data_IF_160423086934
#
_entry.id   IF_160423086934
#
_cell.length_a   1.000
_cell.length_b   1.000
_cell.length_c   1.000
_cell.angle_alpha   90.00
_cell.angle_beta   90.00
_cell.angle_gamma   90.00
#
_symmetry.space_group_name_H-M   'P 1'
#
loop_
_entity.id
_entity.type
_entity.pdbx_description
1 polymer ?
#
# COMPACT_ATOMS: atom_id res chain seq x y z
N UNK A 1 52.90 65.21 13.68
CA UNK A 1 52.12 64.95 13.21
C UNK A 1 51.27 64.15 13.84
N UNK A 2 50.09 64.21 14.76
CA UNK A 2 48.64 63.81 14.57
C UNK A 2 48.53 62.76 13.63
N UNK A 3 47.92 61.62 14.37
CA UNK A 3 46.83 60.88 14.07
C UNK A 3 45.84 60.73 14.74
N UNK A 4 44.60 61.34 15.22
CA UNK A 4 43.83 61.12 16.06
C UNK A 4 42.95 59.66 15.59
N UNK A 5 42.90 58.44 16.75
CA UNK A 5 41.54 57.90 16.38
C UNK A 5 40.40 58.38 17.60
N UNK A 6 38.98 58.23 16.43
CA UNK A 6 38.19 58.65 16.47
C UNK A 6 37.45 57.47 17.47
N UNK A 7 37.37 57.28 18.78
CA UNK A 7 36.23 56.19 19.32
C UNK A 7 34.69 56.09 19.42
N UNK A 8 33.89 55.90 18.56
CA UNK A 8 32.64 55.90 19.14
C UNK A 8 32.31 55.35 19.91
N UNK A 9 31.95 55.74 20.73
CA UNK A 9 30.91 55.46 22.02
C UNK A 9 29.63 54.67 21.73
N UNK A 10 29.39 53.08 21.53
CA UNK A 10 28.26 52.63 21.42
C UNK A 10 27.64 52.71 22.64
N UNK A 11 26.39 53.42 23.59
CA UNK A 11 25.98 52.78 24.31
C UNK A 11 24.65 51.64 24.38
N UNK A 12 25.14 50.64 24.83
CA UNK A 12 24.07 49.44 25.09
C UNK A 12 22.85 49.56 26.12
N UNK A 13 21.88 50.15 25.58
CA UNK A 13 21.05 50.49 26.52
C UNK A 13 20.07 48.75 26.60
N UNK A 14 20.19 48.15 27.44
CA UNK A 14 19.13 47.46 28.31
C UNK A 14 18.18 47.30 28.52
N UNK A 15 17.44 47.69 27.50
CA UNK A 15 15.55 47.48 27.46
C UNK A 15 15.00 46.32 27.80
N UNK A 16 14.62 45.39 28.85
CA UNK A 16 13.91 44.67 29.39
C UNK A 16 12.40 44.85 28.72
N UNK A 17 11.95 44.54 27.48
CA UNK A 17 10.59 44.60 26.84
C UNK A 17 9.77 43.42 28.02
N UNK A 18 8.77 44.13 29.14
CA UNK A 18 7.70 43.06 29.54
C UNK A 18 6.31 42.89 28.99
N UNK A 19 6.20 42.23 27.86
CA UNK A 19 5.00 41.81 27.54
C UNK A 19 4.12 41.68 28.05
N UNK A 20 3.06 42.61 28.12
CA UNK A 20 1.75 42.48 28.82
C UNK A 20 1.27 41.46 28.35
N UNK A 21 0.53 40.74 29.21
CA UNK A 21 -0.34 39.53 28.72
C UNK A 21 -1.59 40.06 28.17
N UNK A 22 -2.35 39.42 27.03
CA UNK A 22 -3.23 39.58 26.37
C UNK A 22 -4.36 39.27 27.30
N UNK A 23 -5.28 40.07 27.40
CA UNK A 23 -6.65 39.23 28.18
C UNK A 23 -6.79 38.10 27.49
N UNK A 24 -6.85 37.15 27.86
CA UNK A 24 -7.55 35.99 27.43
C UNK A 24 -8.80 35.76 27.46
N UNK A 25 -9.22 35.80 25.87
CA UNK A 25 -10.42 36.26 25.15
C UNK A 25 -11.05 34.58 25.59
N UNK A 26 -12.35 35.08 26.30
CA UNK A 26 -13.50 33.58 26.59
C UNK A 26 -13.45 32.64 25.27
N UNK A 27 -13.75 31.44 25.46
CA UNK A 27 -14.12 30.91 24.86
C UNK A 27 -15.29 31.15 24.01
N UNK A 28 -15.30 30.80 22.49
CA UNK A 28 -16.24 30.93 21.25
C UNK A 28 -17.86 30.00 21.88
N UNK A 29 -18.75 30.58 22.35
CA UNK A 29 -19.93 30.01 22.27
C UNK A 29 -20.52 28.96 21.34
N UNK A 30 -21.20 28.16 21.44
CA UNK A 30 -21.33 26.59 20.77
C UNK A 30 -23.01 27.95 19.70
N UNK A 31 -22.81 27.26 18.61
CA UNK A 31 -21.84 26.76 17.98
C UNK A 31 -20.77 27.01 17.60
N UNK A 32 -20.68 28.42 17.17
CA UNK A 32 -19.76 29.06 16.58
C UNK A 32 -18.26 27.76 17.15
N UNK A 33 -17.77 27.95 18.01
CA UNK A 33 -16.62 26.73 18.45
C UNK A 33 -16.26 25.90 17.75
N UNK A 34 -17.66 25.09 17.24
CA UNK A 34 -17.37 23.85 16.17
C UNK A 34 -17.06 24.36 14.95
N UNK A 35 -17.07 25.89 14.66
CA UNK A 35 -17.05 25.86 12.55
C UNK A 35 -15.49 26.58 12.59
N UNK A 36 -14.97 26.80 13.79
CA UNK A 36 -13.13 27.01 13.76
C UNK A 36 -12.18 25.68 14.14
N UNK A 37 -13.23 24.51 14.71
CA UNK A 37 -12.14 23.30 14.90
C UNK A 37 -11.25 22.92 13.88
N UNK A 38 -10.34 22.82 13.63
CA UNK A 38 -9.57 22.30 12.46
C UNK A 38 -9.80 21.24 12.09
N UNK A 39 -10.32 20.72 10.49
CA UNK A 39 -10.83 19.53 10.68
C UNK A 39 -9.88 18.48 11.19
N UNK A 40 -9.98 17.56 11.61
CA UNK A 40 -9.80 16.40 12.39
C UNK A 40 -8.71 15.93 11.06
N UNK A 41 -7.70 15.40 11.58
CA UNK A 41 -6.41 14.83 10.22
C UNK A 41 -6.84 13.51 9.94
N UNK A 42 -6.74 13.36 8.52
CA UNK A 42 -7.40 12.39 8.11
C UNK A 42 -6.87 10.57 8.44
N UNK A 43 -5.57 10.57 8.90
CA UNK A 43 -4.89 9.00 9.29
C UNK A 43 -5.69 9.08 10.69
N UNK A 44 -6.21 10.10 11.16
CA UNK A 44 -6.67 9.86 12.69
C UNK A 44 -8.42 9.60 12.27
N UNK A 45 -9.12 10.19 11.40
CA UNK A 45 -10.50 9.92 10.83
C UNK A 45 -10.43 8.14 10.69
N UNK A 46 -9.59 7.98 9.87
CA UNK A 46 -9.43 6.69 9.64
C UNK A 46 -8.71 5.19 10.41
N UNK A 47 -8.25 5.94 11.48
CA UNK A 47 -8.00 5.25 12.61
C UNK A 47 -8.89 4.72 13.18
N UNK A 48 -9.06 6.05 13.52
CA UNK A 48 -11.28 5.53 14.44
C UNK A 48 -12.37 4.42 13.48
N UNK A 49 -12.10 5.42 12.66
CA UNK A 49 -13.37 4.25 11.97
C UNK A 49 -12.34 3.02 11.98
N UNK A 50 -11.15 2.10 11.40
CA UNK A 50 -10.88 1.40 11.20
C UNK A 50 -10.68 0.45 12.68
N UNK A 51 -10.33 1.22 14.02
CA UNK A 51 -11.14 0.42 14.92
C UNK A 51 -12.18 -0.08 14.93
N UNK A 52 -13.51 0.73 14.80
CA UNK A 52 -14.83 0.22 14.57
C UNK A 52 -14.97 -0.78 14.14
N UNK A 53 -14.29 -0.67 12.74
CA UNK A 53 -14.40 -1.84 12.04
C UNK A 53 -14.10 -3.34 13.01
N UNK A 54 -12.51 -2.91 12.95
CA UNK A 54 -12.01 -4.30 13.96
C UNK A 54 -12.97 -4.92 15.12
N UNK A 55 -13.33 -3.86 15.51
CA UNK A 55 -13.81 -3.73 17.24
C UNK A 55 -15.34 -5.35 16.50
N UNK A 56 -15.90 -4.43 15.17
CA UNK A 56 -17.18 -5.34 14.85
C UNK A 56 -17.35 -6.49 14.57
N UNK A 57 -15.75 -7.09 13.82
CA UNK A 57 -15.41 -8.27 13.59
C UNK A 57 -15.02 -9.06 14.80
N UNK A 58 -14.81 -8.70 15.70
CA UNK A 58 -13.81 -9.58 16.85
C UNK A 58 -14.14 -10.79 17.29
N UNK A 59 -15.47 -10.56 17.36
CA UNK A 59 -16.81 -12.14 17.47
C UNK A 59 -17.03 -12.90 16.82
N UNK A 60 -16.88 -12.49 15.24
CA UNK A 60 -17.41 -13.47 13.83
C UNK A 60 -16.05 -13.49 13.48
N UNK A 61 -15.55 -12.77 13.00
CA UNK A 61 -13.91 -13.01 12.13
C UNK A 61 -12.66 -12.52 12.99
N UNK A 62 -12.45 -12.97 14.21
CA UNK A 62 -11.13 -12.86 15.20
C UNK A 62 -9.79 -13.09 13.84
N UNK A 63 -8.61 -12.05 14.08
CA UNK A 63 -7.63 -12.57 13.16
C UNK A 63 -6.60 -11.16 13.51
N UNK A 64 -5.66 -11.15 12.72
CA UNK A 64 -5.01 -10.27 12.56
C UNK A 64 -5.44 -9.62 11.38
N UNK A 65 -5.11 -8.17 10.71
CA UNK A 65 -5.72 -7.27 9.37
C UNK A 65 -4.50 -6.07 10.05
N UNK A 66 -4.33 -6.33 8.51
CA UNK A 66 -3.44 -4.54 8.28
C UNK A 66 -4.11 -4.20 7.12
N UNK A 67 -3.85 -2.70 6.74
CA UNK A 67 -3.80 -2.05 5.27
C UNK A 67 -3.18 -0.78 4.88
N UNK A 68 -2.11 -0.88 4.30
CA UNK A 68 -1.50 0.21 3.78
C UNK A 68 -2.47 0.93 3.11
N UNK A 69 -2.27 2.35 2.74
CA UNK A 69 -3.06 3.10 1.43
C UNK A 69 -1.73 4.19 1.03
N UNK A 70 -2.26 4.46 -0.10
CA UNK A 70 -0.99 5.31 -0.59
C UNK A 70 -1.51 6.35 -2.22
N UNK A 71 -1.79 7.67 -2.01
CA UNK A 71 -1.95 8.02 -3.18
C UNK A 71 -1.20 7.54 -3.94
N UNK A 72 -1.56 7.35 -5.39
CA UNK A 72 -0.90 7.11 -6.76
C UNK A 72 0.01 8.17 -7.37
N UNK A 73 1.29 7.73 -7.50
CA UNK A 73 2.41 8.68 -7.33
C UNK A 73 3.46 9.67 -6.24
N UNK A 74 2.22 9.27 -5.42
CA UNK A 74 3.31 9.58 -3.72
C UNK A 74 3.80 8.20 -2.98
N UNK A 75 4.34 8.80 -1.86
CA UNK A 75 5.06 7.15 -0.89
C UNK A 75 4.22 7.85 0.24
N UNK A 76 3.56 9.09 0.44
CA UNK A 76 3.07 8.65 1.97
C UNK A 76 1.95 7.75 2.25
N UNK A 77 2.30 7.14 2.87
CA UNK A 77 1.55 5.78 4.02
C UNK A 77 0.52 5.78 5.02
N UNK A 78 -0.18 5.61 4.87
CA UNK A 78 -1.16 5.62 5.85
C UNK A 78 -1.31 3.97 6.02
N UNK A 79 -0.89 3.44 7.40
CA UNK A 79 -0.95 2.47 7.79
C UNK A 79 -1.43 2.18 9.33
N UNK A 80 -2.73 0.94 9.16
CA UNK A 80 -3.92 0.67 10.05
C UNK A 80 -3.73 -0.86 10.25
N UNK A 81 -3.69 -1.28 11.82
CA UNK A 81 -4.05 -3.02 12.09
C UNK A 81 -2.59 -3.29 12.23
N UNK A 82 -2.69 -4.33 12.95
CA UNK A 82 -1.42 -5.24 13.21
C UNK A 82 -0.69 -6.07 12.50
N UNK A 83 -0.89 -6.54 11.81
CA UNK A 83 -0.52 -7.25 10.65
C UNK A 83 0.28 -6.52 9.17
N UNK A 84 1.14 -6.00 9.54
CA UNK A 84 2.22 -4.94 8.88
C UNK A 84 3.02 -6.25 7.81
N UNK A 85 3.39 -7.29 7.62
CA UNK A 85 4.06 -7.86 6.72
C UNK A 85 3.82 -9.47 6.56
N UNK A 86 3.99 -9.52 5.74
CA UNK A 86 4.22 -11.66 5.77
C UNK A 86 4.18 -11.89 4.44
N UNK A 87 4.01 -13.02 3.32
CA UNK A 87 4.42 -13.70 2.39
C UNK A 87 4.46 -12.66 1.04
N UNK A 88 4.58 -12.50 0.25
CA UNK A 88 4.22 -12.11 -0.84
C UNK A 88 3.02 -13.03 -1.53
N UNK A 89 3.21 -13.86 -1.94
CA UNK A 89 2.52 -15.18 -2.28
C UNK A 89 2.42 -14.35 -3.85
N UNK A 90 0.90 -15.03 -4.67
CA UNK A 90 0.51 -14.50 -6.23
C UNK A 90 0.95 -13.04 -6.34
N UNK A 91 0.84 -12.62 -5.34
CA UNK A 91 0.82 -10.82 -5.51
C UNK A 91 2.81 -10.32 -5.68
N UNK A 92 3.68 -11.26 -6.12
CA UNK A 92 4.83 -10.91 -6.39
C UNK A 92 4.63 -11.38 -7.84
N UNK A 93 3.87 -11.81 -8.66
CA UNK A 93 3.66 -12.04 -10.15
C UNK A 93 3.45 -10.86 -10.65
N UNK A 94 3.31 -9.58 -9.69
CA UNK A 94 2.87 -8.03 -10.58
C UNK A 94 4.57 -7.78 -11.13
N UNK A 95 5.04 -7.00 -10.23
CA UNK A 95 6.39 -7.52 -10.68
C UNK A 95 7.54 -7.97 -11.74
N UNK A 96 6.93 -9.40 -11.18
CA UNK A 96 7.36 -10.78 -12.06
C UNK A 96 6.78 -10.60 -13.56
N UNK A 97 5.91 -10.62 -13.68
CA UNK A 97 5.31 -10.03 -14.72
C UNK A 97 5.59 -8.46 -15.75
N UNK A 98 5.80 -7.44 -15.09
CA UNK A 98 6.75 -6.18 -15.81
C UNK A 98 7.76 -6.27 -16.14
N UNK A 99 8.60 -7.11 -15.12
CA UNK A 99 9.97 -7.05 -15.44
C UNK A 99 9.63 -8.65 -16.92
N UNK A 100 8.94 -9.48 -16.94
CA UNK A 100 9.52 -10.23 -18.57
C UNK A 100 8.52 -9.19 -19.48
N UNK A 101 7.88 -8.77 -19.16
CA UNK A 101 6.95 -8.27 -20.35
C UNK A 101 8.27 -7.17 -20.71
N UNK A 102 9.34 -6.26 -20.17
CA UNK A 102 10.21 -5.57 -20.46
C UNK A 102 11.41 -6.17 -21.37
N UNK A 103 11.58 -7.31 -21.07
CA UNK A 103 12.17 -8.03 -21.54
C UNK A 103 11.88 -8.97 -22.61
N UNK A 104 10.87 -9.30 -22.86
CA UNK A 104 9.99 -10.21 -24.31
C UNK A 104 8.87 -9.40 -25.04
N UNK A 105 8.60 -8.48 -24.49
CA UNK A 105 7.33 -7.74 -25.04
C UNK A 105 6.59 -8.28 -24.90
N UNK A 106 5.48 -8.70 -26.09
CA UNK A 106 4.48 -9.30 -26.25
C UNK A 106 4.70 -10.42 -26.71
N UNK A 107 5.77 -11.08 -26.45
CA UNK A 107 5.87 -12.46 -26.49
C UNK A 107 5.31 -13.31 -25.12
N UNK A 108 5.58 -12.78 -24.26
CA UNK A 108 4.70 -13.30 -23.20
C UNK A 108 3.54 -13.02 -22.75
N UNK A 109 2.63 -11.99 -23.43
CA UNK A 109 1.49 -11.61 -22.92
C UNK A 109 0.36 -12.89 -22.43
N UNK A 110 0.26 -14.31 -22.85
CA UNK A 110 -0.31 -15.18 -22.75
C UNK A 110 0.15 -15.82 -21.49
N UNK A 111 1.43 -15.72 -21.21
CA UNK A 111 1.76 -16.01 -19.72
C UNK A 111 1.51 -15.29 -18.47
N UNK A 112 1.11 -14.17 -18.94
CA UNK A 112 0.73 -12.44 -18.04
C UNK A 112 -0.51 -12.74 -17.94
N UNK A 113 -1.94 -12.80 -18.81
CA UNK A 113 -2.87 -13.23 -18.89
C UNK A 113 -3.23 -14.16 -17.63
N UNK A 114 -2.43 -15.25 -17.93
CA UNK A 114 -2.31 -16.67 -16.93
C UNK A 114 -2.25 -16.24 -15.87
N UNK A 115 -1.02 -15.98 -15.30
CA UNK A 115 -0.15 -15.21 -14.05
C UNK A 115 -1.28 -14.49 -13.54
N UNK A 116 -1.46 -13.12 -14.04
CA UNK A 116 -2.01 -12.60 -13.59
C UNK A 116 -3.82 -12.43 -13.02
N UNK A 117 -4.36 -12.93 -14.21
CA UNK A 117 -5.92 -12.47 -14.52
C UNK A 117 -6.45 -14.13 -13.79
N UNK A 118 -5.80 -15.39 -13.66
CA UNK A 118 -6.14 -16.53 -13.14
C UNK A 118 -5.23 -17.27 -12.10
N UNK A 119 -4.27 -16.22 -11.90
CA UNK A 119 -3.07 -16.69 -10.68
C UNK A 119 -2.76 -17.75 -11.16
N UNK A 120 -2.15 -18.65 -12.11
CA UNK A 120 -1.97 -19.35 -12.62
C UNK A 120 -0.05 -19.69 -12.15
N UNK A 121 -0.09 -20.50 -11.49
CA UNK A 121 1.75 -20.89 -10.37
C UNK A 121 2.85 -20.91 -12.00
N UNK A 122 2.58 -21.67 -12.91
CA UNK A 122 3.11 -22.67 -14.02
C UNK A 122 3.76 -21.32 -15.14
N UNK A 123 2.62 -20.40 -15.60
CA UNK A 123 2.64 -19.60 -16.27
C UNK A 123 3.52 -17.87 -15.68
N UNK A 124 3.08 -17.98 -14.24
CA UNK A 124 4.34 -17.84 -13.40
C UNK A 124 6.01 -18.15 -13.59
N UNK A 125 5.73 -19.08 -12.89
CA UNK A 125 7.69 -19.86 -13.26
C UNK A 125 7.64 -19.38 -14.48
N UNK A 126 7.23 -19.72 -15.95
CA UNK A 126 7.48 -19.08 -17.43
C UNK A 126 7.93 -18.11 -17.25
N UNK A 127 7.20 -17.12 -16.74
CA UNK A 127 7.61 -15.72 -16.82
C UNK A 127 8.99 -15.74 -15.98
N UNK A 128 9.25 -16.27 -14.42
CA UNK A 128 10.59 -15.92 -14.19
C UNK A 128 11.42 -16.88 -14.57
N UNK A 129 11.57 -17.54 -15.48
CA UNK A 129 12.25 -18.56 -15.99
C UNK A 129 12.66 -17.65 -17.54
N UNK A 130 11.77 -16.98 -17.97
CA UNK A 130 12.19 -15.90 -18.98
C UNK A 130 13.37 -14.89 -18.96
N UNK A 131 13.69 -14.49 -17.49
CA UNK A 131 14.17 -13.37 -16.80
C UNK A 131 15.26 -14.52 -16.80
N UNK A 132 15.75 -15.50 -16.73
CA UNK A 132 16.98 -16.45 -16.90
C UNK A 132 17.08 -16.87 -15.35
N UNK A 133 16.40 -16.90 -14.81
CA UNK A 133 16.00 -17.75 -13.29
C UNK A 133 17.06 -17.16 -12.66
N UNK A 134 17.75 -17.31 -10.96
CA UNK A 134 18.33 -17.38 -10.50
C UNK A 134 18.85 -15.86 -10.27
N UNK A 135 19.80 -15.66 -10.06
CA UNK A 135 20.15 -13.84 -9.77
C UNK A 135 19.76 -12.97 -10.97
N UNK A 136 19.72 -13.19 -11.79
CA UNK A 136 18.84 -12.56 -13.22
C UNK A 136 17.43 -12.18 -13.15
N UNK A 137 16.90 -13.00 -12.60
CA UNK A 137 15.31 -12.97 -12.43
C UNK A 137 15.37 -11.95 -11.03
N UNK A 138 16.14 -12.41 -10.37
CA UNK A 138 16.27 -11.16 -8.57
C UNK A 138 16.24 -10.46 -8.63
N UNK A 139 16.89 -10.07 -9.88
CA UNK A 139 17.91 -8.25 -10.17
C UNK A 139 16.58 -7.76 -10.74
N UNK A 140 16.32 -8.29 -11.99
CA UNK A 140 15.08 -7.76 -12.64
C UNK A 140 13.54 -7.21 -12.12
N UNK A 141 13.37 -8.17 -11.61
CA UNK A 141 12.16 -8.06 -10.54
C UNK A 141 13.03 -7.34 -9.34
N UNK A 142 13.94 -7.23 -8.61
CA UNK A 142 14.04 -6.13 -8.00
C UNK A 142 13.70 -4.75 -8.89
N UNK A 143 14.38 -4.50 -9.73
CA UNK A 143 14.98 -3.98 -10.48
C UNK A 143 13.35 -2.63 -10.88
N UNK A 144 12.48 -3.87 -11.29
CA UNK A 144 11.26 -3.36 -11.18
C UNK A 144 10.33 -2.89 -9.51
N UNK A 145 10.91 -3.52 -8.48
CA UNK A 145 10.49 -2.68 -7.44
C UNK A 145 10.79 -1.60 -6.92
N UNK A 146 12.05 -1.39 -7.18
CA UNK A 146 12.74 0.03 -7.17
C UNK A 146 12.51 1.25 -7.85
N UNK A 147 11.98 0.56 -9.11
CA UNK A 147 10.99 2.02 -10.01
C UNK A 147 10.27 1.95 -9.25
N UNK A 148 9.26 1.27 -8.68
CA UNK A 148 7.93 1.47 -8.21
C UNK A 148 8.67 2.04 -6.77
N UNK A 149 10.17 2.40 -6.23
CA UNK A 149 10.17 2.96 -5.24
C UNK A 149 9.62 2.32 -3.62
N UNK A 150 9.56 0.55 -4.15
CA UNK A 150 10.15 -0.17 -2.98
C UNK A 150 11.55 -0.26 -2.95
N UNK A 151 12.08 0.41 -2.08
CA UNK A 151 13.63 0.16 -2.05
C UNK A 151 14.23 -0.81 -0.42
N UNK A 152 12.86 -1.52 -0.09
CA UNK A 152 13.29 -2.40 1.15
C UNK A 152 13.30 -4.03 1.07
N UNK A 153 12.65 -4.20 0.13
CA UNK A 153 12.02 -5.54 -0.36
C UNK A 153 13.30 -6.26 -1.15
N UNK A 154 13.54 -7.58 -0.02
CA UNK A 154 14.27 -8.29 -0.93
C UNK A 154 13.77 -9.40 -1.88
N UNK A 155 13.56 -10.05 -3.16
CA UNK A 155 13.13 -11.01 -3.82
C UNK A 155 13.62 -12.47 -3.04
N UNK A 156 12.93 -13.02 -2.87
CA UNK A 156 13.25 -14.34 -2.24
C UNK A 156 13.32 -15.37 -4.00
N UNK A 157 14.41 -16.17 -3.66
CA UNK A 157 14.30 -17.31 -4.99
C UNK A 157 15.03 -18.01 -4.31
N UNK A 158 14.96 -19.14 -5.93
CA UNK A 158 15.79 -20.90 -5.37
C UNK A 158 17.55 -20.62 -5.19
N UNK A 159 17.71 -19.17 -5.03
CA UNK A 159 19.90 -19.14 -4.51
C UNK A 159 19.59 -18.60 -3.48
N UNK A 160 18.02 -18.26 -2.47
CA UNK A 160 18.22 -18.43 -1.33
C UNK A 160 18.93 -19.62 -0.12
N UNK A 161 19.33 -19.12 0.84
CA UNK A 161 19.83 -20.91 1.45
C UNK A 161 18.85 -20.45 2.75
N UNK A 162 18.17 -21.59 3.40
CA UNK A 162 17.52 -22.51 2.49
C UNK A 162 17.00 -22.15 1.30
N UNK A 163 16.40 -22.52 0.16
CA UNK A 163 15.77 -22.56 -1.18
C UNK A 163 14.83 -21.88 -1.34
N UNK A 164 14.31 -20.53 -1.62
CA UNK A 164 12.97 -20.33 -1.56
C UNK A 164 12.16 -20.10 -3.32
N UNK A 165 11.46 -19.06 -3.55
CA UNK A 165 10.87 -18.89 -4.61
C UNK A 165 10.03 -17.67 -4.51
N UNK A 166 10.00 -16.84 -5.47
CA UNK A 166 9.22 -15.26 -5.45
C UNK A 166 8.33 -15.08 -4.61
N UNK A 167 7.08 -16.05 -4.74
CA UNK A 167 5.65 -16.04 -3.70
C UNK A 167 6.00 -15.74 -2.18
N UNK A 168 7.70 -16.36 -1.33
CA UNK A 168 7.43 -16.51 -0.01
C UNK A 168 8.64 -14.85 0.16
N UNK A 169 8.51 -14.37 -0.81
CA UNK A 169 9.18 -12.84 -0.35
C UNK A 169 8.86 -12.73 0.65
N UNK A 170 9.26 -11.65 1.68
CA UNK A 170 8.53 -11.42 3.10
C UNK A 170 8.33 -9.67 2.22
N UNK A 171 6.94 -9.31 2.33
CA UNK A 171 6.86 -8.41 1.53
C UNK A 171 5.79 -7.43 2.63
N UNK A 172 6.21 -6.35 3.08
CA UNK A 172 5.60 -5.03 4.29
C UNK A 172 4.32 -5.03 3.36
N UNK A 173 3.33 -4.30 3.90
CA UNK A 173 2.36 -3.86 3.54
C UNK A 173 2.46 -2.30 3.09
N UNK A 174 3.27 -1.91 3.74
CA UNK A 174 3.89 -0.62 3.46
C UNK A 174 4.38 -0.62 2.00
N UNK A 175 5.32 -0.86 1.72
CA UNK A 175 6.48 -0.99 0.72
C UNK A 175 5.47 -1.54 -0.66
N UNK A 176 4.71 -2.64 -0.24
CA UNK A 176 3.59 -3.39 -1.78
C UNK A 176 2.71 -2.15 -1.85
N UNK A 177 2.08 -1.41 -0.91
CA UNK A 177 1.27 -0.13 -1.36
C UNK A 177 2.09 1.20 -1.96
N UNK A 178 3.34 1.16 -1.87
CA UNK A 178 4.07 2.05 -2.35
C UNK A 178 4.13 1.73 -3.83
N UNK A 179 4.99 0.38 -4.09
CA UNK A 179 4.83 -0.03 -4.89
C UNK A 179 3.47 -0.08 -6.23
N UNK A 180 2.28 -0.46 -5.45
CA UNK A 180 0.95 0.12 -6.10
C UNK A 180 0.78 1.26 -6.76
N UNK A 181 1.44 2.11 -6.06
CA UNK A 181 1.18 3.66 -6.25
C UNK A 181 1.81 3.90 -7.34
N UNK A 182 2.69 3.82 -7.50
CA UNK A 182 3.57 3.98 -8.81
C UNK A 182 3.43 2.97 -9.66
N UNK A 183 3.36 1.96 -9.63
CA UNK A 183 2.90 1.10 -10.46
C UNK A 183 2.31 1.84 -11.58
N UNK A 184 0.89 2.21 -11.71
CA UNK A 184 0.29 3.14 -12.64
C UNK A 184 1.01 3.94 -13.57
N UNK A 185 2.21 4.60 -12.81
CA UNK A 185 3.25 5.49 -13.11
C UNK A 185 4.55 4.55 -13.98
N UNK A 186 4.13 3.44 -14.09
CA UNK A 186 5.74 3.02 -14.78
C UNK A 186 5.54 2.54 -16.35
N UNK A 187 6.63 3.39 -16.91
CA UNK A 187 6.04 2.60 -18.17
C UNK A 187 6.24 1.14 -18.49
N UNK A 188 4.78 0.61 -19.41
CA UNK A 188 4.89 -0.46 -19.92
C UNK A 188 3.53 -1.42 -19.23
N UNK A 189 3.47 -0.86 -18.02
CA UNK A 189 2.38 -1.19 -16.46
C UNK A 189 1.01 -1.32 -17.42
N UNK A 190 0.24 -1.08 -18.37
CA UNK A 190 -0.86 -0.24 -18.95
C UNK A 190 -1.35 -2.05 -18.68
N UNK A 191 -0.63 -3.20 -19.30
CA UNK A 191 -0.98 -4.18 -19.76
C UNK A 191 -1.36 -4.89 -18.16
N UNK A 192 -0.23 -5.23 -17.84
CA UNK A 192 -0.51 -5.30 -16.22
C UNK A 192 -1.59 -5.41 -15.48
N UNK A 193 -1.44 -3.67 -15.60
CA UNK A 193 -3.14 -2.90 -14.91
C UNK A 193 -4.15 -3.29 -15.11
N UNK A 194 -4.26 -3.44 -16.79
CA UNK A 194 -5.82 -4.38 -17.16
C UNK A 194 -6.08 -5.81 -16.59
N UNK A 195 -4.87 -6.37 -16.87
CA UNK A 195 -5.01 -7.70 -16.67
C UNK A 195 -5.87 -7.79 -14.85
N UNK A 196 -5.00 -7.14 -14.43
CA UNK A 196 -5.09 -6.69 -12.89
C UNK A 196 -6.75 -6.24 -12.65
N UNK A 197 -7.29 -5.79 -13.43
CA UNK A 197 -8.74 -5.02 -13.93
C UNK A 197 -9.90 -6.36 -14.14
N UNK A 198 -9.47 -7.48 -14.64
CA UNK A 198 -9.89 -8.42 -14.64
C UNK A 198 -9.67 -9.46 -14.61
N UNK A 199 -9.92 -9.92 -13.12
CA UNK A 199 -8.89 -11.19 -12.40
C UNK A 199 -10.51 -12.59 -12.30
N UNK A 200 -10.29 -13.31 -12.72
CA UNK A 200 -10.90 -14.29 -12.64
C UNK A 200 -11.57 -14.98 -10.63
N UNK A 201 -12.58 -15.10 -10.95
CA UNK A 201 -13.36 -15.19 -9.65
C UNK A 201 -12.87 -15.46 -7.92
N UNK A 202 -11.70 -16.63 -8.53
CA UNK A 202 -11.05 -16.80 -7.47
C UNK A 202 -10.07 -15.82 -6.52
N UNK A 203 -10.09 -14.37 -7.34
CA UNK A 203 -9.16 -12.99 -6.66
C UNK A 203 -10.23 -11.91 -6.28
N UNK A 204 -11.83 -12.63 -7.03
CA UNK A 204 -12.65 -11.36 -6.72
C UNK A 204 -13.18 -10.96 -4.97
N UNK A 205 -12.43 -11.00 -4.70
CA UNK A 205 -13.08 -10.23 -2.71
C UNK A 205 -12.15 -9.29 -2.39
N UNK A 206 -12.50 -8.70 -1.26
CA UNK A 206 -11.41 -7.61 -0.97
C UNK A 206 -11.50 -6.03 -1.65
N UNK A 207 -10.62 -5.89 -2.04
CA UNK A 207 -10.55 -4.13 -2.88
C UNK A 207 -11.45 -4.43 -4.28
N UNK A 208 -11.36 -6.05 -4.81
CA UNK A 208 -12.15 -6.16 -6.00
C UNK A 208 -13.68 -5.86 -6.01
N UNK A 209 -14.07 -5.74 -4.70
CA UNK A 209 -15.58 -5.25 -4.84
C UNK A 209 -15.99 -3.84 -4.40
N UNK A 210 -14.71 -3.34 -4.34
CA UNK A 210 -14.79 -1.68 -3.64
C UNK A 210 -15.59 -1.20 -4.48
N UNK A 211 -16.68 -0.26 -4.18
CA UNK A 211 -17.22 1.24 -4.71
C UNK A 211 -17.68 1.34 -6.19
N UNK A 212 -18.00 0.07 -7.00
CA UNK A 212 -18.16 0.04 -7.55
C UNK A 212 -19.96 0.68 -7.89
N UNK A 213 -20.80 0.86 -6.99
CA UNK A 213 -21.90 1.30 -7.29
C UNK A 213 -21.67 3.00 -6.89
N UNK A 214 -20.88 3.13 -6.61
CA UNK A 214 -19.88 4.65 -6.25
C UNK A 214 -18.92 5.12 -7.61
N UNK A 215 -18.88 4.40 -8.72
CA UNK A 215 -18.09 4.78 -9.62
C UNK A 215 -16.75 4.29 -9.96
N UNK A 216 -16.17 3.15 -8.60
CA UNK A 216 -15.00 3.09 -8.52
C UNK A 216 -14.40 1.67 -9.70
N UNK A 217 -13.25 1.81 -10.34
CA UNK A 217 -13.10 1.14 -10.95
C UNK A 217 -11.64 0.65 -10.31
N UNK A 218 -11.60 -0.98 -9.96
CA UNK A 218 -10.43 -1.70 -9.59
C UNK A 218 -9.43 -2.49 -10.07
N UNK A 219 -8.31 -2.38 -9.71
CA UNK A 219 -7.05 -3.71 -10.58
C UNK A 219 -6.78 -4.26 -9.75
N UNK A 220 -6.54 -5.45 -9.35
CA UNK A 220 -6.30 -6.36 -7.98
C UNK A 220 -5.58 -7.56 -8.20
N UNK A 221 -3.92 -8.02 -7.64
CA UNK A 221 -3.62 -8.69 -7.32
C UNK A 221 -4.01 -10.01 -6.09
N UNK A 222 -4.43 -11.19 -5.68
CA UNK A 222 -4.34 -11.39 -4.56
C UNK A 222 -3.68 -12.59 -4.12
N UNK A 223 -3.10 -13.32 -3.40
CA UNK A 223 -2.02 -13.69 -2.71
C UNK A 223 -2.59 -14.62 -1.51
N UNK A 224 -2.50 -15.97 -1.43
CA UNK A 224 -2.81 -16.90 -0.10
C UNK A 224 -1.87 -18.33 -0.22
N UNK A 225 -1.67 -18.06 1.60
CA UNK A 225 -0.88 -19.90 1.66
C UNK A 225 -0.45 -19.78 2.53
N UNK A 226 0.29 -20.42 3.47
CA UNK A 226 0.73 -20.59 5.05
C UNK A 226 1.69 -19.14 5.37
N UNK A 227 0.93 -19.02 6.07
CA UNK A 227 1.60 -17.61 6.61
C UNK A 227 3.12 -17.92 7.39
N UNK A 228 3.44 -18.51 7.42
CA UNK A 228 4.95 -18.95 7.76
C UNK A 228 5.26 -20.58 7.04
N UNK A 229 6.53 -21.21 7.42
CA UNK A 229 6.88 -22.57 6.91
C UNK A 229 5.98 -23.78 8.46
N UNK A 230 6.10 -22.87 9.32
CA UNK A 230 5.76 -24.19 10.65
C UNK A 230 3.84 -23.73 10.35
N UNK A 231 3.21 -22.89 9.92
CA UNK A 231 1.79 -22.72 10.39
C UNK A 231 1.36 -22.87 8.82
N UNK A 232 0.01 -23.88 9.56
CA UNK A 232 -0.95 -23.91 8.33
C UNK A 232 -2.07 -22.99 8.51
N UNK A 233 -2.12 -22.04 9.14
CA UNK A 233 -2.80 -20.58 9.14
C UNK A 233 -2.87 -19.91 7.93
N UNK A 234 -3.44 -19.43 6.57
CA UNK A 234 -3.77 -18.55 5.77
C UNK A 234 -3.44 -17.45 5.85
N UNK A 235 -2.07 -16.68 5.34
CA UNK A 235 -2.05 -15.65 5.33
C UNK A 235 -2.82 -15.51 3.53
N UNK A 236 -3.40 -14.41 3.97
CA UNK A 236 -4.44 -14.20 2.51
C UNK A 236 -4.44 -12.57 2.75
N UNK A 237 -3.86 -11.91 1.23
CA UNK A 237 -3.58 -10.63 1.15
C UNK A 237 -3.96 -10.03 -0.31
N UNK A 238 -3.80 -8.54 -0.51
CA UNK A 238 -4.67 -8.00 -1.91
C UNK A 238 -3.99 -7.13 -2.09
N UNK A 239 -2.79 -7.29 -3.38
CA UNK A 239 -2.58 -5.67 -3.44
C UNK A 239 -3.27 -5.15 -5.08
N UNK A 240 -3.87 -4.00 -4.56
CA UNK A 240 -4.60 -3.09 -5.59
C UNK A 240 -4.83 -1.79 -5.74
N UNK A 241 -5.50 -1.04 -7.28
CA UNK A 241 -5.22 0.12 -6.93
C UNK A 241 -7.06 0.26 -6.91
N UNK A 242 -7.55 1.75 -6.41
CA UNK A 242 -8.88 2.05 -6.91
C UNK A 242 -8.52 3.10 -7.24
N UNK A 243 -9.25 3.42 -8.58
CA UNK A 243 -9.49 4.39 -9.55
C UNK A 243 -11.15 5.29 -9.14
N UNK A 244 -11.21 6.34 -8.85
CA UNK A 244 -12.55 7.06 -8.97
C UNK A 244 -12.28 8.48 -9.90
N UNK A 245 -13.22 9.13 -10.36
CA UNK A 245 -13.06 10.17 -10.85
C UNK A 245 -11.90 11.19 -10.31
N UNK A 246 -12.02 11.33 -9.11
CA UNK A 246 -11.12 12.08 -7.80
C UNK A 246 -9.64 11.80 -8.30
N UNK A 247 -9.14 10.60 -8.57
CA UNK A 247 -7.81 10.45 -8.76
C UNK A 247 -7.61 8.38 -8.20
N UNK A 248 -6.50 8.30 -8.25
CA UNK A 248 -6.42 6.61 -7.64
C UNK A 248 -5.50 6.78 -6.41
N UNK A 249 -5.70 5.44 -5.74
CA UNK A 249 -4.92 5.06 -4.59
C UNK A 249 -4.97 3.54 -4.63
N UNK A 250 -3.88 3.55 -4.62
CA UNK A 250 -3.25 2.13 -3.58
C UNK A 250 -3.21 1.55 -2.65
N UNK A 251 -3.54 0.45 -2.31
CA UNK A 251 -3.82 -0.15 -1.09
C UNK A 251 -3.30 -1.85 -1.42
N UNK A 252 -2.28 -2.03 -0.41
CA UNK A 252 -2.04 -2.90 0.22
C UNK A 252 -2.35 -3.69 1.59
N UNK A 253 -3.35 -4.94 1.56
CA UNK A 253 -3.97 -5.16 2.52
C UNK A 253 -3.60 -6.85 2.77
N UNK A 254 -3.68 -7.46 4.00
CA UNK A 254 -3.57 -9.02 4.35
C UNK A 254 -4.44 -8.78 5.49
N UNK A 255 -4.70 -10.57 5.71
CA UNK A 255 -5.12 -10.97 7.02
C UNK A 255 -4.32 -12.34 7.34
N UNK A 256 -4.14 -12.41 8.46
CA UNK A 256 -4.35 -13.91 8.82
C UNK A 256 -5.81 -14.43 10.40
N UNK A 257 -6.83 -14.72 9.87
CA UNK A 257 -8.10 -15.26 10.55
C UNK A 257 -7.51 -16.52 11.34
N UNK A 258 -7.83 -16.38 12.40
CA UNK A 258 -7.87 -17.27 13.98
C UNK A 258 -8.12 -18.59 13.51
N UNK A 259 -9.02 -19.21 12.47
CA UNK A 259 -9.73 -20.34 11.63
C UNK A 259 -8.45 -20.61 11.22
N UNK A 260 -7.33 -19.75 10.33
CA UNK A 260 -6.01 -20.11 10.07
C UNK A 260 -6.70 -20.42 8.29
N UNK A 261 -8.30 -20.54 7.90
CA UNK A 261 -8.61 -20.97 7.13
C UNK A 261 -8.73 -19.72 5.77
N UNK A 262 -8.36 -20.24 4.34
CA UNK A 262 -8.57 -19.17 3.49
C UNK A 262 -10.08 -18.55 3.14
N UNK A 263 -10.64 -18.79 3.38
CA UNK A 263 -12.42 -18.75 3.36
C UNK A 263 -12.58 -17.75 4.29
N UNK A 264 -12.15 -17.87 5.68
CA UNK A 264 -12.54 -16.46 6.50
C UNK A 264 -11.54 -15.10 6.43
N UNK A 265 -10.70 -15.76 5.82
CA UNK A 265 -9.28 -14.40 5.34
C UNK A 265 -10.01 -13.53 4.38
N UNK A 266 -10.48 -14.20 3.26
CA UNK A 266 -11.17 -13.67 2.33
C UNK A 266 -12.57 -12.76 2.76
N UNK A 267 -13.06 -13.43 3.75
CA UNK A 267 -14.36 -12.80 4.43
C UNK A 267 -13.88 -11.22 5.37
N UNK A 268 -12.39 -11.34 6.14
CA UNK A 268 -12.06 -10.38 6.70
C UNK A 268 -11.51 -9.40 5.24
N UNK A 269 -11.03 -9.83 4.41
CA UNK A 269 -10.50 -8.78 3.55
C UNK A 269 -11.66 -7.89 3.20
N UNK A 270 -12.74 -8.67 2.73
CA UNK A 270 -13.83 -8.25 2.16
C UNK A 270 -14.62 -7.00 3.45
N UNK A 271 -14.30 -7.60 4.18
CA UNK A 271 -14.63 -6.63 5.31
C UNK A 271 -13.70 -5.14 5.44
N UNK A 272 -12.73 -5.29 5.26
CA UNK A 272 -11.83 -4.30 5.00
C UNK A 272 -12.29 -3.47 3.75
N UNK A 273 -12.13 -4.28 2.33
CA UNK A 273 -12.65 -3.55 1.41
C UNK A 273 -14.13 -3.00 1.22
N UNK A 274 -15.13 -3.36 2.11
CA UNK A 274 -16.30 -2.41 2.15
C UNK A 274 -16.12 -1.28 3.23
N UNK A 275 -15.44 -1.20 4.03
CA UNK A 275 -14.69 -0.28 4.90
C UNK A 275 -14.31 0.86 4.33
N UNK A 276 -13.24 0.45 3.17
CA UNK A 276 -12.12 1.50 1.98
C UNK A 276 -13.98 2.04 1.33
N UNK A 277 -14.46 1.09 0.60
CA UNK A 277 -15.52 1.92 -0.26
C UNK A 277 -16.81 2.82 0.64
N UNK A 278 -16.50 2.79 2.00
CA UNK A 278 -17.47 3.32 2.95
C UNK A 278 -16.51 5.09 2.83
N UNK A 279 -15.24 5.05 3.29
CA UNK A 279 -14.17 5.89 3.06
C UNK A 279 -13.61 6.65 1.59
N UNK A 280 -14.11 5.95 0.48
CA UNK A 280 -13.89 6.29 -0.45
C UNK A 280 -13.62 7.98 -0.56
N UNK A 281 -14.00 8.78 -0.34
CA UNK A 281 -14.53 9.87 -0.14
C UNK A 281 -13.40 10.65 0.17
N UNK A 282 -13.07 10.32 1.62
CA UNK A 282 -11.71 10.77 2.53
C UNK A 282 -10.27 9.86 1.76
N UNK A 283 -10.30 9.44 1.45
CA UNK A 283 -9.16 8.43 0.66
C UNK A 283 -8.41 9.30 0.01
N UNK A 284 -6.91 9.57 0.38
CA UNK A 284 -5.99 10.01 -0.39
C UNK A 284 -6.18 9.78 -1.55
N UNK A 285 -5.71 10.30 -2.77
CA UNK A 285 -5.66 10.20 -4.41
C UNK A 285 -4.91 11.12 -4.64
N UNK A 286 -3.96 10.42 -5.62
CA UNK A 286 -3.07 10.93 -6.85
C UNK A 286 -3.47 10.61 -8.26
N UNK A 287 -2.37 11.02 -8.63
CA UNK A 287 -2.45 10.49 -10.05
C UNK A 287 -0.99 10.95 -10.69
N UNK A 288 -0.27 10.20 -11.74
CA UNK A 288 0.36 10.19 -12.80
C UNK A 288 0.41 11.69 -13.89
#
# INVERSE_FOLDING_TARGET
>A
MVCCAVVMSVVIGAGSATAIPLPVLPPLPEPFATWFKPPEPLDKKLAKSYAALTKSMRKSLPGQLGVAIVPVGGDEVISLGSLKSGRAWSTMKVPVSLAAQRERGPAVAAMEDKAITFSDNDAAGELWGVLGGGHASVDAVSAVLREGHDVRTHVSSEVDNPPSYPGYTAWALRDQAIFGAHLPCLPDSEHIVRLMSAVAPNQQWGIAKVGRNQGAVTAVKGGWGPATSKSSAHLVRQLGIISTTGGQVAVSMAAIPRSGSFTDGTKMLTRLGNWLGKNLADLPKGRC
#
